data_IF_110608999756
#
_entry.id   IF_110608999756
#
_cell.length_a   1.000
_cell.length_b   1.000
_cell.length_c   1.000
_cell.angle_alpha   90.00
_cell.angle_beta   90.00
_cell.angle_gamma   90.00
#
_symmetry.space_group_name_H-M   'P 1'
#
loop_
_entity.id
_entity.type
_entity.pdbx_description
1 polymer ?
#
# COMPACT_ATOMS: atom_id res chain seq x y z
N UNK A 1 -21.14 63.47 37.73
CA UNK A 1 -21.55 62.56 37.23
C UNK A 1 -20.29 62.43 35.53
N UNK A 2 -19.64 60.70 36.25
CA UNK A 2 -19.11 60.53 34.91
C UNK A 2 -19.16 60.23 33.65
N UNK A 3 -19.10 60.40 32.45
CA UNK A 3 -19.34 60.00 31.13
C UNK A 3 -18.74 58.53 31.38
N UNK A 4 -19.78 57.69 30.51
CA UNK A 4 -19.17 56.10 30.41
C UNK A 4 -18.74 55.84 28.65
N UNK A 5 -17.52 56.00 28.46
CA UNK A 5 -16.90 55.83 27.49
C UNK A 5 -16.89 54.27 26.77
N UNK A 6 -18.21 53.87 25.69
CA UNK A 6 -18.05 52.24 25.76
C UNK A 6 -16.62 51.97 24.52
N UNK A 7 -16.25 51.49 24.79
CA UNK A 7 -15.23 50.71 23.41
C UNK A 7 -15.63 49.77 22.60
N UNK A 8 -16.14 50.18 21.60
CA UNK A 8 -16.38 48.91 20.73
C UNK A 8 -15.18 48.47 20.23
N UNK A 9 -14.89 47.30 20.27
CA UNK A 9 -14.23 46.52 19.70
C UNK A 9 -14.34 45.42 18.40
N UNK A 10 -13.77 46.26 17.50
CA UNK A 10 -13.76 45.73 15.85
C UNK A 10 -12.87 44.53 16.02
N UNK A 11 -13.90 43.40 15.54
CA UNK A 11 -13.72 41.94 14.91
C UNK A 11 -12.61 42.05 13.63
N UNK A 12 -11.91 42.27 12.86
CA UNK A 12 -11.71 42.21 12.03
C UNK A 12 -11.49 40.43 12.02
N UNK A 13 -12.45 39.86 11.27
CA UNK A 13 -12.25 38.74 10.22
C UNK A 13 -11.76 38.80 9.29
N UNK A 14 -10.40 38.46 9.61
CA UNK A 14 -9.58 38.05 8.35
C UNK A 14 -10.04 36.69 7.63
N UNK A 15 -10.68 36.92 6.70
CA UNK A 15 -11.25 35.59 5.62
C UNK A 15 -9.50 35.29 4.82
N UNK A 16 -8.99 34.02 5.63
CA UNK A 16 -7.98 33.44 5.06
C UNK A 16 -8.62 33.56 3.50
N UNK A 17 -7.50 33.71 2.22
CA UNK A 17 -7.76 32.84 0.96
C UNK A 17 -7.60 31.82 1.05
N UNK A 18 -8.71 30.70 0.20
CA UNK A 18 -9.20 30.10 0.47
C UNK A 18 -7.96 29.65 -1.22
N UNK A 19 -6.98 28.46 -0.19
CA UNK A 19 -6.18 28.24 -1.89
C UNK A 19 -7.03 27.78 -3.09
N UNK A 20 -6.56 28.04 -4.45
CA UNK A 20 -7.27 27.39 -5.46
C UNK A 20 -7.04 25.81 -5.65
N UNK A 21 -8.25 25.51 -5.95
CA UNK A 21 -7.95 23.88 -5.62
C UNK A 21 -6.80 23.46 -6.80
N UNK A 22 -6.04 22.72 -6.56
CA UNK A 22 -5.02 21.58 -7.37
C UNK A 22 -5.75 21.05 -8.46
N UNK A 23 -5.15 21.75 -10.28
CA UNK A 23 -5.67 21.32 -11.23
C UNK A 23 -5.35 19.97 -10.96
N UNK A 24 -7.06 19.23 -11.46
CA UNK A 24 -6.78 17.62 -11.65
C UNK A 24 -6.43 17.20 -12.66
N UNK A 25 -5.38 16.46 -12.84
CA UNK A 25 -4.60 15.60 -13.88
C UNK A 25 -5.05 15.83 -15.04
N UNK A 26 -4.87 15.80 -16.57
CA UNK A 26 -5.72 15.30 -17.80
C UNK A 26 -6.13 13.65 -17.79
N UNK A 27 -7.75 13.76 -17.41
CA UNK A 27 -8.24 12.48 -17.68
C UNK A 27 -10.06 12.42 -17.87
N UNK A 28 -10.16 11.19 -17.80
CA UNK A 28 -11.60 11.36 -17.65
C UNK A 28 -12.36 11.39 -16.73
N UNK A 29 -13.49 12.15 -15.73
CA UNK A 29 -13.61 12.46 -14.79
C UNK A 29 -15.40 12.53 -15.06
N UNK A 30 -15.57 12.17 -15.98
CA UNK A 30 -17.33 12.04 -16.15
C UNK A 30 -17.55 10.31 -16.94
N UNK A 31 -18.63 10.09 -15.61
CA UNK A 31 -18.85 8.65 -15.43
C UNK A 31 -20.17 8.77 -17.20
N UNK A 32 -20.70 9.39 -17.59
CA UNK A 32 -21.03 9.56 -18.93
C UNK A 32 -20.40 8.80 -20.25
N UNK A 33 -18.75 9.35 -19.92
CA UNK A 33 -18.18 9.20 -20.88
C UNK A 33 -17.06 7.95 -20.93
N UNK A 34 -17.92 7.13 -19.72
CA UNK A 34 -17.03 5.84 -19.91
C UNK A 34 -17.27 4.95 -20.97
N UNK A 35 -16.22 4.27 -21.02
CA UNK A 35 -16.81 3.42 -22.68
C UNK A 35 -17.18 2.10 -22.17
N UNK A 36 -18.11 1.78 -22.89
CA UNK A 36 -18.74 -0.03 -22.90
C UNK A 36 -16.96 -1.06 -22.54
N UNK A 37 -16.75 -1.51 -21.15
CA UNK A 37 -16.00 -2.44 -21.29
C UNK A 37 -17.13 -3.65 -20.58
N UNK A 38 -16.05 -5.03 -20.31
CA UNK A 38 -16.25 -6.18 -20.08
C UNK A 38 -15.28 -6.66 -19.51
N UNK A 39 -15.53 -6.77 -18.16
CA UNK A 39 -14.81 -7.70 -17.10
C UNK A 39 -14.53 -8.97 -16.85
N UNK A 40 -12.98 -9.34 -17.43
CA UNK A 40 -12.81 -11.04 -17.46
C UNK A 40 -13.62 -11.46 -15.86
N UNK A 41 -14.12 -13.24 -16.07
CA UNK A 41 -15.04 -13.35 -15.23
C UNK A 41 -13.56 -14.21 -14.40
N UNK A 42 -13.53 -13.85 -12.79
CA UNK A 42 -12.19 -14.67 -12.30
C UNK A 42 -12.64 -15.93 -12.09
N UNK A 43 -14.00 -16.55 -12.08
CA UNK A 43 -14.16 -18.25 -11.85
C UNK A 43 -14.45 -18.97 -13.37
N UNK A 44 -13.73 -17.95 -14.18
CA UNK A 44 -13.27 -19.05 -15.89
C UNK A 44 -11.75 -18.75 -16.27
N UNK A 45 -11.39 -19.67 -16.59
CA UNK A 45 -9.74 -20.18 -16.84
C UNK A 45 -9.63 -19.66 -18.38
N UNK A 46 -8.21 -19.06 -18.66
CA UNK A 46 -7.95 -18.87 -19.86
C UNK A 46 -8.33 -19.87 -21.09
N UNK A 47 -8.69 -20.82 -20.86
CA UNK A 47 -8.96 -21.74 -21.98
C UNK A 47 -10.67 -21.83 -21.83
N UNK A 48 -11.25 -21.27 -21.35
CA UNK A 48 -12.43 -21.40 -21.14
C UNK A 48 -13.57 -22.26 -19.78
N UNK A 49 -12.04 -22.89 -19.23
CA UNK A 49 -12.86 -23.93 -18.41
C UNK A 49 -13.49 -23.41 -17.26
N UNK A 50 -14.53 -23.73 -16.51
CA UNK A 50 -14.94 -23.10 -15.57
C UNK A 50 -14.62 -23.14 -14.36
N UNK A 51 -14.06 -22.62 -13.53
CA UNK A 51 -13.91 -22.90 -12.12
C UNK A 51 -15.11 -23.04 -10.76
N UNK A 52 -15.32 -23.90 -10.24
CA UNK A 52 -16.70 -24.58 -10.08
C UNK A 52 -16.22 -24.77 -8.12
N UNK A 53 -15.47 -25.42 -7.81
CA UNK A 53 -14.84 -26.08 -6.70
C UNK A 53 -13.31 -25.33 -6.05
N UNK A 54 -13.59 -24.93 -4.60
CA UNK A 54 -12.05 -24.63 -4.41
C UNK A 54 -10.84 -25.08 -4.51
N UNK A 55 -11.17 -26.41 -4.58
CA UNK A 55 -9.74 -26.65 -5.32
C UNK A 55 -9.47 -26.46 -6.83
N UNK A 56 -10.10 -26.66 -7.98
CA UNK A 56 -9.52 -26.04 -8.86
C UNK A 56 -9.28 -24.28 -9.07
N UNK A 57 -9.85 -23.54 -7.81
CA UNK A 57 -9.27 -21.98 -7.98
C UNK A 57 -8.06 -22.08 -7.30
N UNK A 58 -7.84 -23.19 -6.42
CA UNK A 58 -6.46 -23.26 -5.56
C UNK A 58 -5.69 -23.35 -6.42
N UNK A 59 -5.77 -24.97 -7.02
CA UNK A 59 -4.51 -25.93 -7.66
C UNK A 59 -4.55 -25.13 -9.38
N UNK A 60 -5.35 -24.50 -10.01
CA UNK A 60 -5.28 -23.88 -11.54
C UNK A 60 -5.57 -22.23 -11.76
N UNK A 61 -6.82 -22.01 -11.10
CA UNK A 61 -7.07 -20.34 -11.94
C UNK A 61 -6.25 -19.34 -10.82
N UNK A 62 -6.02 -19.18 -9.34
CA UNK A 62 -5.31 -18.35 -8.87
C UNK A 62 -3.48 -18.56 -9.68
N UNK A 63 -3.05 -19.92 -9.49
CA UNK A 63 -1.67 -19.70 -10.21
C UNK A 63 -1.47 -18.80 -11.75
N UNK A 64 -2.91 -18.83 -12.59
CA UNK A 64 -2.47 -18.58 -13.78
C UNK A 64 -3.10 -17.24 -13.87
N UNK A 65 -4.23 -16.82 -12.71
CA UNK A 65 -3.94 -15.48 -12.46
C UNK A 65 -2.61 -14.66 -12.04
N UNK A 66 -2.05 -15.02 -11.40
CA UNK A 66 -0.76 -15.00 -10.54
C UNK A 66 0.65 -14.34 -11.81
N UNK A 67 0.40 -15.54 -12.43
CA UNK A 67 1.12 -15.73 -13.52
C UNK A 67 0.58 -14.31 -14.99
N UNK A 68 -0.16 -14.32 -14.82
CA UNK A 68 -0.80 -13.13 -16.05
C UNK A 68 -0.37 -12.34 -15.35
N UNK A 69 -0.68 -11.84 -14.48
CA UNK A 69 -0.22 -10.00 -13.76
C UNK A 69 1.27 -9.94 -13.62
N UNK A 70 1.83 -11.27 -13.12
CA UNK A 70 3.68 -11.45 -12.94
C UNK A 70 4.04 -11.30 -14.47
N UNK A 71 3.40 -11.26 -15.72
CA UNK A 71 4.18 -11.58 -17.05
C UNK A 71 3.72 -10.00 -17.08
N UNK A 72 2.63 -9.59 -17.06
CA UNK A 72 1.59 -8.50 -18.38
C UNK A 72 1.99 -7.31 -17.32
N UNK A 73 1.97 -7.16 -15.76
CA UNK A 73 1.31 -6.15 -15.04
C UNK A 73 2.45 -5.61 -14.07
N UNK A 74 3.04 -6.54 -13.33
CA UNK A 74 4.21 -6.09 -11.98
C UNK A 74 5.33 -6.62 -12.54
N UNK A 75 5.42 -7.74 -13.40
CA UNK A 75 7.05 -7.99 -13.70
C UNK A 75 7.12 -9.43 -12.34
N UNK A 76 7.46 -10.45 -13.33
CA UNK A 76 8.08 -11.53 -12.33
C UNK A 76 8.69 -11.48 -11.59
N UNK A 77 8.13 -11.76 -9.90
CA UNK A 77 9.30 -11.53 -8.84
C UNK A 77 10.66 -12.87 -8.91
N UNK A 78 11.66 -12.26 -9.21
CA UNK A 78 13.26 -13.35 -8.69
C UNK A 78 12.57 -14.57 -7.87
N UNK A 79 12.38 -15.58 -8.19
CA UNK A 79 12.60 -16.96 -7.32
C UNK A 79 13.61 -16.79 -6.55
N UNK A 80 14.87 -16.86 -6.74
CA UNK A 80 16.24 -16.32 -6.22
C UNK A 80 15.99 -16.51 -4.53
N UNK A 81 16.54 -17.30 -4.02
CA UNK A 81 16.43 -16.68 -2.33
C UNK A 81 17.93 -16.42 -1.96
N UNK A 82 18.08 -14.67 -1.85
CA UNK A 82 18.54 -14.23 -1.24
C UNK A 82 18.98 -14.46 0.38
N UNK A 83 20.25 -14.96 0.95
CA UNK A 83 20.50 -14.70 2.24
C UNK A 83 20.13 -13.30 2.83
N UNK A 84 19.47 -13.45 3.89
CA UNK A 84 18.83 -12.20 4.85
C UNK A 84 19.70 -12.24 6.00
N UNK A 85 20.33 -11.08 6.06
CA UNK A 85 21.03 -10.76 7.38
C UNK A 85 20.30 -9.94 7.92
N UNK A 86 19.88 -10.13 9.59
CA UNK A 86 19.43 -9.18 10.56
C UNK A 86 20.31 -8.61 11.60
N UNK A 87 20.14 -7.28 11.47
CA UNK A 87 21.38 -6.55 12.46
C UNK A 87 20.12 -5.58 13.13
N UNK A 88 19.61 -6.00 14.70
CA UNK A 88 18.90 -5.15 15.88
C UNK A 88 19.82 -3.95 15.95
N UNK A 89 19.26 -2.62 15.58
CA UNK A 89 20.11 -2.12 15.82
C UNK A 89 20.18 -1.14 16.92
N UNK A 90 19.02 -1.14 17.68
CA UNK A 90 18.33 -0.45 18.54
C UNK A 90 17.25 -0.83 19.07
N UNK A 91 16.76 -1.33 20.69
CA UNK A 91 15.69 -1.05 21.44
C UNK A 91 15.38 -0.11 22.39
N UNK A 92 14.39 0.15 22.48
CA UNK A 92 14.03 1.53 23.83
C UNK A 92 12.93 0.85 24.24
N UNK A 93 12.78 0.21 25.27
CA UNK A 93 11.56 -0.22 26.05
C UNK A 93 10.54 0.64 26.51
N UNK A 94 10.66 1.54 27.03
CA UNK A 94 9.97 3.25 27.52
C UNK A 94 9.86 4.50 26.09
N UNK A 95 9.86 4.04 24.84
CA UNK A 95 9.56 4.82 24.25
C UNK A 95 8.12 5.55 24.13
N UNK A 96 7.73 6.87 23.51
CA UNK A 96 6.73 7.41 23.41
C UNK A 96 5.75 7.56 24.98
N UNK A 97 6.97 7.78 25.92
CA UNK A 97 6.76 7.93 27.34
C UNK A 97 5.93 7.10 27.87
N UNK A 98 7.00 5.98 27.56
CA UNK A 98 6.82 4.59 28.27
C UNK A 98 5.45 3.38 27.63
N UNK A 99 5.23 4.28 26.69
CA UNK A 99 3.98 3.55 26.52
C UNK A 99 4.04 2.16 25.23
N UNK A 100 4.98 2.39 24.45
CA UNK A 100 5.64 1.32 23.02
C UNK A 100 7.10 1.03 24.05
N UNK A 101 7.35 0.21 22.83
CA UNK A 101 9.05 -0.41 22.88
C UNK A 101 9.05 0.11 21.22
N UNK A 102 10.24 0.56 21.45
CA UNK A 102 10.67 0.69 19.89
C UNK A 102 11.65 0.09 19.03
N UNK A 103 11.96 -0.65 18.26
CA UNK A 103 12.72 -1.87 17.81
C UNK A 103 13.44 -0.88 16.65
N UNK A 104 14.40 -1.03 15.96
CA UNK A 104 14.95 -0.40 14.72
C UNK A 104 16.18 -1.71 13.95
N UNK A 105 15.73 -1.89 13.05
CA UNK A 105 16.50 -3.38 12.27
C UNK A 105 16.57 -3.07 10.85
N UNK A 106 17.93 -3.49 10.82
CA UNK A 106 18.94 -3.80 9.40
C UNK A 106 18.60 -4.95 8.92
N UNK A 107 18.07 -4.85 7.61
CA UNK A 107 17.93 -6.21 6.89
C UNK A 107 18.56 -6.32 5.92
N UNK A 108 19.51 -6.89 5.43
CA UNK A 108 20.38 -6.64 4.70
C UNK A 108 20.45 -7.92 3.74
N UNK A 109 20.34 -7.82 1.82
CA UNK A 109 20.04 -8.80 1.25
C UNK A 109 20.70 -9.38 0.18
N UNK A 110 22.09 -9.42 0.38
CA UNK A 110 23.72 -9.69 0.64
C UNK A 110 24.79 -9.92 1.41
N UNK A 111 25.91 -10.33 0.34
CA UNK A 111 26.64 -10.42 1.49
C UNK A 111 27.49 -9.09 1.04
N UNK A 112 28.08 -8.72 1.98
CA UNK A 112 29.15 -7.29 2.70
C UNK A 112 28.40 -5.85 3.30
N UNK A 113 28.85 -5.24 3.51
CA UNK A 113 28.68 -3.72 4.51
C UNK A 113 27.33 -2.92 3.62
N UNK A 114 28.14 -3.07 1.78
CA UNK A 114 27.61 -1.98 1.20
C UNK A 114 26.42 -2.81 0.28
N UNK A 115 26.13 -3.84 0.71
CA UNK A 115 24.77 -4.44 0.03
C UNK A 115 23.54 -3.49 0.15
N UNK A 116 22.90 -3.92 -0.45
CA UNK A 116 21.34 -3.07 0.03
C UNK A 116 20.56 -3.71 0.69
N UNK A 117 20.16 -2.81 1.66
CA UNK A 117 19.71 -2.68 2.75
C UNK A 117 18.11 -2.06 2.97
N UNK A 118 17.06 -2.69 4.05
CA UNK A 118 16.06 -1.99 3.95
C UNK A 118 16.22 -1.77 5.83
N UNK A 119 15.75 -0.40 6.16
CA UNK A 119 15.73 -0.38 7.77
C UNK A 119 14.46 -0.55 8.19
N UNK A 120 14.19 -1.18 8.99
CA UNK A 120 12.78 -1.51 9.58
C UNK A 120 12.80 -0.79 10.68
N UNK A 121 11.35 0.12 11.38
CA UNK A 121 11.16 0.47 12.38
C UNK A 121 10.25 -0.11 12.87
N UNK A 122 9.97 -1.00 13.82
CA UNK A 122 8.62 -1.63 14.23
C UNK A 122 8.51 -0.86 16.18
N UNK A 123 7.74 -0.55 15.99
CA UNK A 123 6.37 -0.26 17.22
C UNK A 123 6.07 -1.11 18.40
N UNK A 124 6.01 -1.54 19.57
CA UNK A 124 5.03 -2.46 19.62
C UNK A 124 4.44 -1.77 21.05
N UNK A 125 3.11 -2.18 21.87
CA UNK A 125 2.74 -1.77 22.92
C UNK A 125 3.65 -2.36 24.16
N UNK A 126 3.98 -1.12 25.29
CA UNK A 126 5.24 -1.92 25.95
C UNK A 126 4.13 -2.81 27.13
N UNK A 127 3.21 -2.97 27.01
CA UNK A 127 2.50 -3.43 27.99
C UNK A 127 1.44 -5.14 27.50
N UNK A 128 2.61 -5.27 26.36
CA UNK A 128 1.84 -6.74 25.83
C UNK A 128 2.07 -7.62 26.54
N UNK A 129 1.39 -8.57 27.17
CA UNK A 129 1.47 -9.66 27.98
C UNK A 129 1.48 -10.88 26.64
N UNK A 130 1.49 -11.04 25.56
CA UNK A 130 1.40 -11.34 24.72
C UNK A 130 2.11 -11.29 23.11
N UNK A 131 2.33 -12.17 22.18
CA UNK A 131 2.81 -11.68 20.68
C UNK A 131 1.36 -10.69 20.03
N UNK A 132 1.87 -9.88 19.44
CA UNK A 132 1.49 -8.99 19.20
C UNK A 132 1.08 -8.67 17.36
N UNK A 133 0.04 -8.13 17.12
CA UNK A 133 -0.48 -8.43 15.75
C UNK A 133 0.32 -7.26 15.05
N UNK A 134 0.74 -7.13 13.92
CA UNK A 134 1.43 -5.69 13.47
C UNK A 134 0.52 -5.72 12.30
N UNK A 135 0.75 -4.18 11.64
CA UNK A 135 0.33 -3.50 10.47
C UNK A 135 1.75 -3.75 9.95
N UNK A 136 2.10 -3.61 8.72
CA UNK A 136 3.73 -3.88 8.04
C UNK A 136 3.33 -2.79 6.84
N UNK A 137 4.14 -1.84 6.92
CA UNK A 137 3.88 -0.62 5.92
C UNK A 137 4.64 -0.11 4.90
N UNK A 138 5.48 0.09 3.97
CA UNK A 138 5.98 0.90 3.65
C UNK A 138 6.00 2.86 4.02
N UNK A 139 6.61 3.25 3.87
CA UNK A 139 6.42 4.52 4.30
C UNK A 139 7.39 5.63 2.77
N UNK A 140 7.14 6.73 2.98
CA UNK A 140 7.10 7.81 1.56
C UNK A 140 8.45 8.76 1.92
N UNK A 141 8.58 8.99 3.49
CA UNK A 141 9.79 10.10 3.12
C UNK A 141 10.81 9.58 4.43
N UNK A 142 10.93 8.11 4.94
CA UNK A 142 11.75 7.60 5.57
C UNK A 142 11.34 7.11 7.21
N UNK A 143 11.61 6.31 7.86
CA UNK A 143 11.10 5.85 9.47
C UNK A 143 11.27 7.11 10.19
N UNK A 144 12.37 7.83 10.11
CA UNK A 144 12.14 9.31 10.85
C UNK A 144 11.01 10.01 10.37
N UNK A 145 10.15 10.15 9.54
CA UNK A 145 9.09 10.78 9.13
C UNK A 145 7.66 10.14 10.20
N UNK A 146 7.95 9.10 9.98
CA UNK A 146 6.57 8.63 11.16
C UNK A 146 6.35 9.20 12.71
N UNK A 147 7.47 9.74 13.08
CA UNK A 147 7.45 10.21 14.47
C UNK A 147 8.94 11.30 14.59
N UNK A 148 8.14 12.34 15.58
CA UNK A 148 9.25 13.28 15.78
C UNK A 148 10.30 12.76 16.52
N UNK A 149 10.70 11.04 17.33
CA UNK A 149 11.59 10.93 18.34
C UNK A 149 12.75 11.06 17.49
N UNK A 150 13.96 11.40 17.74
CA UNK A 150 15.21 11.99 17.65
C UNK A 150 15.79 10.65 17.71
N UNK A 151 15.17 9.53 18.63
CA UNK A 151 15.67 8.25 18.24
C UNK A 151 16.07 7.32 17.01
N UNK A 152 15.17 7.72 16.79
CA UNK A 152 14.88 7.38 15.02
C UNK A 152 16.23 7.87 13.95
N UNK A 153 16.46 6.82 13.85
CA UNK A 153 17.63 7.28 12.40
C UNK A 153 17.09 7.35 11.33
N UNK A 154 17.84 8.58 11.12
CA UNK A 154 17.49 9.37 9.80
C UNK A 154 17.36 7.93 8.22
N UNK A 155 17.01 8.46 7.44
CA UNK A 155 17.14 7.77 6.16
C UNK A 155 18.56 8.25 5.36
N UNK A 156 19.21 7.34 5.02
CA UNK A 156 20.65 7.77 4.32
C UNK A 156 20.26 7.26 2.79
N UNK A 157 19.31 6.85 2.18
CA UNK A 157 18.91 6.15 1.02
C UNK A 157 18.09 7.86 0.43
N UNK A 158 18.64 7.70 -1.67
CA UNK A 158 18.10 8.73 -2.30
C UNK A 158 16.27 9.49 -1.69
N UNK A 159 15.99 10.47 -1.65
CA UNK A 159 14.49 11.10 -1.46
C UNK A 159 14.33 11.75 -1.65
N UNK A 160 13.15 12.00 -2.53
CA UNK A 160 12.74 13.24 -3.26
C UNK A 160 13.06 14.44 -2.64
N UNK A 161 13.85 15.79 -3.36
CA UNK A 161 14.12 16.73 -3.31
C UNK A 161 12.72 17.44 -2.97
N UNK A 162 12.40 18.50 -2.19
CA UNK A 162 10.90 19.15 -2.37
C UNK A 162 10.05 18.44 -0.92
N UNK A 163 10.79 17.19 -0.48
CA UNK A 163 9.69 16.67 0.58
C UNK A 163 10.08 17.25 2.23
N UNK A 164 9.33 17.45 3.04
CA UNK A 164 9.74 18.44 3.99
C UNK A 164 10.96 18.14 4.67
N UNK A 165 12.26 18.62 4.67
CA UNK A 165 13.09 18.32 5.79
C UNK A 165 14.08 17.48 4.93
N UNK A 166 14.18 17.82 3.50
CA UNK A 166 14.90 17.00 3.08
C UNK A 166 15.79 17.99 2.14
N UNK A 167 17.00 17.74 2.22
CA UNK A 167 17.85 18.84 1.64
C UNK A 167 19.08 17.88 0.29
N UNK A 168 18.86 17.99 -0.79
CA UNK A 168 20.41 17.82 -1.39
C UNK A 168 19.99 16.60 -1.56
N UNK A 169 18.86 15.77 -1.49
CA UNK A 169 18.14 14.20 -1.56
C UNK A 169 18.70 13.55 -0.28
N UNK A 170 18.69 14.15 0.60
CA UNK A 170 18.93 13.59 2.33
C UNK A 170 18.25 14.24 3.20
N UNK A 171 18.01 12.62 3.87
CA UNK A 171 16.66 13.10 5.18
C UNK A 171 17.64 14.77 6.28
N UNK A 172 17.00 14.85 6.62
CA UNK A 172 17.29 15.86 7.96
C UNK A 172 16.11 16.25 9.08
N UNK A 173 17.16 16.77 10.50
CA UNK A 173 15.94 16.63 11.68
C UNK A 173 14.62 17.44 11.40
N UNK A 174 14.91 18.00 10.34
CA UNK A 174 13.55 18.70 9.97
C UNK A 174 12.33 17.85 9.28
N UNK A 175 13.08 16.27 8.68
CA UNK A 175 12.04 15.79 8.38
C UNK A 175 11.09 14.75 9.64
N UNK A 176 11.48 15.06 10.87
CA UNK A 176 11.15 14.32 11.96
C UNK A 176 9.54 14.26 12.09
N UNK A 177 9.05 13.35 12.19
CA UNK A 177 7.52 13.69 12.50
C UNK A 177 6.46 14.11 11.18
N UNK A 178 6.91 14.19 10.18
CA UNK A 178 6.20 14.88 9.05
C UNK A 178 5.47 14.25 8.33
N UNK A 179 5.41 12.74 8.71
CA UNK A 179 4.80 11.62 8.13
C UNK A 179 3.86 11.51 9.44
N UNK A 180 3.82 11.72 10.51
CA UNK A 180 2.88 11.39 11.79
C UNK A 180 1.57 11.32 11.46
N UNK A 181 0.98 11.97 10.83
CA UNK A 181 -0.60 11.98 10.30
C UNK A 181 -1.45 10.89 9.53
N UNK A 182 -0.25 10.68 8.67
CA UNK A 182 -0.22 8.82 7.97
C UNK A 182 0.05 7.94 9.12
N UNK A 183 0.36 8.06 9.50
CA UNK A 183 1.24 7.04 10.50
C UNK A 183 0.76 7.28 11.91
N UNK A 184 -0.40 7.38 12.83
CA UNK A 184 -1.32 7.34 14.16
C UNK A 184 -0.55 6.15 15.07
N UNK A 185 0.67 6.34 15.29
CA UNK A 185 1.48 4.85 15.58
C UNK A 185 0.47 4.82 17.35
N UNK A 186 0.23 5.75 18.32
CA UNK A 186 -0.74 6.11 19.34
C UNK A 186 -1.72 5.35 19.25
N UNK A 187 -2.60 5.54 18.20
CA UNK A 187 -3.87 4.86 18.08
C UNK A 187 -3.46 3.87 17.69
N UNK A 188 -2.78 3.16 16.88
CA UNK A 188 -2.80 1.67 16.60
C UNK A 188 -2.21 1.17 17.82
N UNK A 189 -0.96 1.47 18.38
CA UNK A 189 -0.62 0.75 19.72
C UNK A 189 -1.94 1.20 20.94
N UNK A 190 -2.26 2.45 20.90
CA UNK A 190 -3.82 2.12 21.96
C UNK A 190 -4.84 0.67 21.67
N UNK A 191 -5.08 0.20 20.20
CA UNK A 191 -5.44 -0.80 20.31
C UNK A 191 -4.98 -2.07 20.33
N UNK A 192 -4.04 -2.27 20.50
CA UNK A 192 -2.99 -3.31 21.10
C UNK A 192 -2.25 -4.16 19.66
N UNK A 193 -2.47 -3.02 18.58
CA UNK A 193 -1.34 -3.67 17.67
C UNK A 193 -0.31 -2.88 17.38
N UNK A 194 0.77 -3.37 16.75
CA UNK A 194 1.94 -2.85 16.27
C UNK A 194 2.24 -2.27 15.33
N UNK A 195 3.07 -1.39 15.31
CA UNK A 195 3.46 -0.84 14.07
C UNK A 195 4.67 -1.13 13.13
N UNK A 196 4.68 -2.05 11.65
CA UNK A 196 6.12 -1.81 11.55
C UNK A 196 6.32 -0.99 9.93
N UNK A 197 7.41 -0.18 10.06
CA UNK A 197 7.54 0.14 8.74
C UNK A 197 9.11 0.51 8.11
N UNK A 198 9.19 0.79 6.67
CA UNK A 198 10.16 0.66 5.77
C UNK A 198 10.13 1.98 4.95
N UNK A 199 11.24 2.34 4.99
CA UNK A 199 11.56 3.05 3.68
C UNK A 199 11.47 2.59 2.34
N UNK A 200 10.27 2.82 1.14
CA UNK A 200 10.26 1.98 -0.18
C UNK A 200 11.87 2.53 -0.97
N UNK A 201 12.28 3.37 -0.58
CA UNK A 201 13.54 3.64 -1.45
C UNK A 201 14.36 2.66 -1.22
N UNK A 202 14.26 2.91 0.05
CA UNK A 202 15.65 0.88 0.47
C UNK A 202 15.81 0.08 -0.07
N UNK A 203 14.34 -0.03 -0.54
CA UNK A 203 13.94 -1.22 -1.84
C UNK A 203 14.71 -0.98 -3.10
N UNK A 204 14.00 0.28 -4.05
CA UNK A 204 14.08 0.90 -4.86
C UNK A 204 13.20 2.23 -5.20
N UNK A 205 14.81 3.57 -5.17
CA UNK A 205 14.19 4.57 -5.29
C UNK A 205 13.82 5.31 -6.51
N UNK A 206 12.32 6.01 -6.01
CA UNK A 206 11.42 5.97 -6.97
C UNK A 206 11.77 6.84 -8.04
N UNK A 207 12.56 6.73 -9.04
CA UNK A 207 12.76 7.42 -10.36
C UNK A 207 13.22 6.28 -10.93
N UNK A 208 13.34 6.39 -12.70
CA UNK A 208 13.55 5.84 -13.64
C UNK A 208 14.97 5.51 -13.97
N UNK A 209 15.75 4.86 -12.56
CA UNK A 209 16.91 4.10 -12.93
C UNK A 209 16.61 2.49 -11.81
N UNK A 210 17.43 1.67 -12.89
CA UNK A 210 17.46 0.32 -12.68
C UNK A 210 18.87 -0.29 -11.88
N UNK A 211 19.94 0.70 -11.55
CA UNK A 211 21.50 0.49 -11.38
C UNK A 211 21.03 0.35 -10.08
N UNK A 212 20.14 0.80 -9.23
CA UNK A 212 20.31 1.02 -7.88
C UNK A 212 19.47 -0.19 -7.25
N UNK A 213 18.99 0.20 -5.73
CA UNK A 213 18.35 -0.49 -4.84
C UNK A 213 18.47 -1.76 -4.94
N UNK A 214 17.40 -2.90 -4.80
CA UNK A 214 17.68 -4.31 -5.30
C UNK A 214 18.01 -5.02 -6.33
N UNK A 215 17.29 -4.86 -7.51
CA UNK A 215 17.31 -5.03 -8.86
C UNK A 215 18.68 -5.88 -9.19
N UNK A 216 19.89 -5.03 -9.36
CA UNK A 216 20.96 -5.32 -9.23
C UNK A 216 21.57 -6.91 -8.86
N UNK A 217 20.85 -7.26 -7.63
CA UNK A 217 21.19 -8.05 -7.13
C UNK A 217 20.71 -9.34 -7.33
N UNK A 218 19.31 -9.39 -8.90
CA UNK A 218 19.17 -10.15 -9.57
C UNK A 218 18.67 -10.31 -11.36
N UNK A 219 20.52 -9.64 -11.27
CA UNK A 219 20.39 -9.21 -12.62
C UNK A 219 21.26 -10.78 -13.58
N UNK A 220 21.19 -10.82 -14.24
CA UNK A 220 21.71 -11.91 -15.37
C UNK A 220 23.24 -11.05 -15.22
N UNK A 221 24.83 -11.98 -15.91
CA UNK A 221 25.64 -11.39 -16.36
C UNK A 221 25.62 -10.25 -17.83
N UNK A 222 25.86 -9.09 -17.43
CA UNK A 222 25.69 -8.10 -18.50
C UNK A 222 24.26 -7.52 -18.70
N UNK A 223 23.36 -7.82 -17.27
CA UNK A 223 22.27 -7.00 -17.74
C UNK A 223 21.99 -5.71 -16.93
N UNK A 224 21.19 -4.32 -16.94
CA UNK A 224 21.25 -3.25 -16.64
C UNK A 224 20.03 -2.94 -16.57
N UNK A 225 19.13 -3.69 -16.94
CA UNK A 225 17.30 -3.20 -16.54
C UNK A 225 16.73 -4.48 -17.00
N UNK A 226 15.69 -4.53 -16.41
CA UNK A 226 14.68 -5.65 -16.09
C UNK A 226 14.26 -5.80 -17.86
N UNK A 227 14.12 -7.05 -18.06
CA UNK A 227 13.60 -8.06 -19.11
C UNK A 227 11.76 -7.25 -19.24
N UNK A 228 11.18 -7.35 -19.91
CA UNK A 228 9.92 -6.65 -20.54
C UNK A 228 9.03 -6.90 -19.27
N UNK A 229 9.01 -8.83 -18.80
CA UNK A 229 8.34 -9.17 -18.02
C UNK A 229 9.25 -9.48 -16.85
N UNK A 230 9.91 -8.82 -16.03
CA UNK A 230 10.69 -8.93 -14.68
C UNK A 230 10.00 -7.79 -14.21
N UNK A 231 10.08 -7.66 -12.80
CA UNK A 231 9.88 -6.63 -12.18
C UNK A 231 10.01 -5.08 -11.98
N UNK A 232 8.78 -4.39 -11.53
CA UNK A 232 9.65 -3.00 -11.82
C UNK A 232 9.63 -2.50 -10.04
N UNK A 233 9.11 -1.19 -10.22
CA UNK A 233 9.63 -1.22 -8.88
C UNK A 233 8.46 -1.28 -7.53
N UNK A 234 7.13 -1.61 -8.06
CA UNK A 234 6.41 -1.99 -7.48
C UNK A 234 6.48 -2.73 -7.35
N UNK A 235 7.05 -4.25 -7.76
CA UNK A 235 7.64 -5.90 -7.50
C UNK A 235 8.25 -5.73 -7.01
N UNK A 236 9.74 -4.79 -6.94
CA UNK A 236 10.67 -4.77 -6.04
C UNK A 236 9.83 -4.22 -4.32
N UNK A 237 8.82 -3.19 -4.21
CA UNK A 237 8.75 -2.89 -3.10
C UNK A 237 7.98 -4.04 -2.42
N UNK A 238 6.77 -4.75 -3.32
CA UNK A 238 6.12 -5.76 -2.82
C UNK A 238 7.15 -7.34 -2.49
N UNK A 239 7.69 -6.96 -2.24
CA UNK A 239 8.94 -8.22 -2.49
C UNK A 239 9.75 -7.48 -1.44
N UNK A 240 9.69 -6.47 -1.05
CA UNK A 240 10.80 -6.00 0.79
C UNK A 240 9.73 -6.31 1.86
N UNK A 241 8.25 -6.17 1.38
CA UNK A 241 7.55 -6.29 2.50
C UNK A 241 7.25 -7.82 2.56
N UNK A 242 7.61 -8.95 1.94
CA UNK A 242 7.89 -9.99 2.37
C UNK A 242 8.96 -10.40 2.94
N UNK A 243 9.94 -9.88 2.70
CA UNK A 243 11.48 -9.90 3.29
C UNK A 243 11.17 -8.78 4.84
N UNK A 244 10.24 -7.82 4.77
CA UNK A 244 10.61 -7.59 6.36
C UNK A 244 9.36 -8.76 7.00
N UNK A 245 8.61 -9.17 6.42
CA UNK A 245 7.73 -10.58 7.11
C UNK A 245 8.81 -11.85 7.70
N UNK A 246 10.03 -11.63 6.87
CA UNK A 246 10.35 -13.01 7.19
C UNK A 246 11.07 -12.36 8.60
N UNK A 247 11.46 -11.63 8.54
CA UNK A 247 12.29 -10.99 9.95
C UNK A 247 10.86 -10.99 11.20
N UNK A 248 10.10 -10.34 10.88
CA UNK A 248 8.89 -10.52 12.02
C UNK A 248 8.31 -11.85 12.54
N UNK A 249 8.51 -12.65 11.18
CA UNK A 249 8.50 -14.32 11.74
C UNK A 249 9.50 -14.78 12.87
N UNK A 250 10.43 -14.02 12.94
CA UNK A 250 11.57 -14.90 13.79
C UNK A 250 11.51 -13.90 15.11
N UNK A 251 10.46 -12.64 15.54
CA UNK A 251 10.48 -12.32 16.56
C UNK A 251 9.48 -12.33 17.27
N UNK A 252 9.60 -13.07 18.22
CA UNK A 252 9.41 -13.35 19.47
C UNK A 252 8.33 -12.15 20.35
N UNK A 253 7.93 -11.23 20.23
CA UNK A 253 7.22 -10.34 20.25
C UNK A 253 6.26 -9.99 18.97
N UNK A 254 6.19 -10.65 18.11
CA UNK A 254 5.31 -10.49 17.23
C UNK A 254 4.17 -11.67 16.82
N UNK A 255 2.92 -11.88 16.48
CA UNK A 255 2.36 -12.69 16.09
C UNK A 255 2.17 -12.69 14.77
N UNK A 256 3.21 -13.58 13.98
CA UNK A 256 3.55 -13.65 12.96
C UNK A 256 2.46 -14.34 11.93
N UNK A 257 1.42 -14.75 12.11
CA UNK A 257 0.11 -15.26 12.07
C UNK A 257 -0.61 -13.96 11.83
N UNK A 258 -0.97 -13.08 12.62
CA UNK A 258 -1.45 -12.16 12.55
C UNK A 258 -0.82 -10.93 11.87
N UNK A 259 -0.16 -10.78 11.19
CA UNK A 259 0.29 -9.47 10.28
C UNK A 259 -0.57 -9.09 9.07
N UNK A 260 -0.80 -7.61 9.45
CA UNK A 260 -1.34 -7.56 7.98
C UNK A 260 -0.63 -6.10 7.44
N UNK A 261 -1.18 -6.41 6.10
CA UNK A 261 -0.01 -5.55 5.33
C UNK A 261 -0.65 -5.03 4.90
N UNK A 262 -0.45 -2.93 4.82
CA UNK A 262 -1.01 -2.38 4.14
C UNK A 262 -0.26 -0.90 3.82
N UNK A 263 -0.78 -0.20 2.72
CA UNK A 263 -0.24 0.62 1.88
C UNK A 263 -1.21 1.84 1.49
N UNK A 264 -0.58 2.74 0.99
CA UNK A 264 -1.40 3.63 0.69
C UNK A 264 -0.89 4.19 -0.77
N UNK A 265 -1.68 4.78 -1.85
CA UNK A 265 -1.10 4.87 -3.37
C UNK A 265 0.17 3.82 -4.10
N UNK A 266 0.78 4.62 -4.55
CA UNK A 266 1.66 3.29 -5.40
C UNK A 266 1.88 2.52 -4.19
N UNK A 267 2.15 2.88 -2.95
CA UNK A 267 2.44 1.57 -1.82
C UNK A 267 1.39 0.33 -1.52
N UNK A 268 0.15 1.17 -1.75
CA UNK A 268 -1.25 0.40 -1.67
C UNK A 268 -0.83 -0.69 -3.13
N UNK A 269 -0.70 -0.15 -3.87
CA UNK A 269 -0.55 -1.34 -5.11
C UNK A 269 0.76 -2.91 -4.73
N UNK A 270 1.87 -1.46 -4.35
CA UNK A 270 2.67 -2.84 -4.00
C UNK A 270 2.13 -3.57 -2.41
N UNK A 271 1.41 -3.21 -1.71
CA UNK A 271 0.73 -4.22 -0.91
C UNK A 271 -0.04 -5.00 -1.30
N UNK A 272 -1.03 -4.76 -2.65
CA UNK A 272 -1.65 -5.73 -2.77
C UNK A 272 -0.90 -6.62 -3.49
N UNK A 273 0.04 -6.34 -4.15
CA UNK A 273 1.09 -7.89 -5.07
C UNK A 273 1.48 -8.23 -4.14
N UNK A 274 2.02 -7.88 -2.90
CA UNK A 274 2.53 -8.39 -1.71
C UNK A 274 1.98 -9.45 -1.37
N UNK A 275 0.65 -8.74 -0.94
CA UNK A 275 -0.93 -9.69 -0.69
C UNK A 275 -0.94 -10.82 -1.52
N UNK A 276 -1.12 -10.94 -2.57
CA UNK A 276 -1.41 -11.75 -3.79
C UNK A 276 -0.30 -12.89 -3.97
N UNK A 277 1.06 -12.44 -3.77
CA UNK A 277 1.93 -13.43 -3.94
C UNK A 277 2.66 -14.33 -2.96
N UNK A 278 2.25 -13.60 -1.18
CA UNK A 278 2.67 -14.22 -0.09
C UNK A 278 1.49 -14.39 1.21
N UNK A 279 0.89 -15.45 0.57
CA UNK A 279 -0.32 -16.34 1.46
C UNK A 279 0.45 -15.97 3.39
N UNK A 280 0.93 -15.22 3.55
CA UNK A 280 1.64 -15.57 4.95
C UNK A 280 0.85 -14.07 5.67
N UNK A 281 0.69 -12.94 4.60
CA UNK A 281 0.39 -11.81 5.24
C UNK A 281 -1.78 -12.06 5.72
N UNK A 282 -1.82 -11.70 6.86
CA UNK A 282 -2.76 -12.27 7.17
C UNK A 282 -4.12 -11.55 7.15
N UNK A 283 -4.20 -10.45 6.73
CA UNK A 283 -4.69 -9.14 6.06
C UNK A 283 -4.09 -8.36 5.22
N UNK A 284 -4.66 -7.49 4.09
CA UNK A 284 -4.44 -6.82 2.96
C UNK A 284 -5.27 -5.57 3.37
N UNK A 285 -4.73 -4.25 2.62
CA UNK A 285 -5.47 -3.18 3.23
C UNK A 285 -4.55 -2.46 2.06
N UNK A 286 -5.67 -1.78 1.19
CA UNK A 286 -5.00 -0.95 0.22
C UNK A 286 -6.28 0.20 -0.06
N UNK A 287 -5.53 1.63 0.29
CA UNK A 287 -6.32 2.89 0.22
C UNK A 287 -5.42 3.37 -1.05
N UNK A 288 -6.71 4.50 -1.36
CA UNK A 288 -6.12 5.18 -2.73
C UNK A 288 -5.27 4.41 -3.62
N UNK A 289 -5.28 3.45 -4.06
CA UNK A 289 -4.39 2.57 -4.59
C UNK A 289 -4.53 2.87 -6.32
N UNK A 290 -6.05 3.11 -6.39
CA UNK A 290 -6.16 3.81 -7.94
C UNK A 290 -5.76 2.62 -8.89
N UNK A 291 -5.31 3.49 -11.12
CA UNK A 291 -5.18 2.34 -11.48
C UNK A 291 -3.76 1.57 -11.09
N UNK A 292 -3.57 0.26 -11.95
CA UNK A 292 -2.54 -0.65 -11.58
C UNK A 292 -2.72 -1.37 -10.03
N UNK A 293 -3.78 -0.52 -8.80
CA UNK A 293 -4.07 -1.10 -7.78
C UNK A 293 -5.40 -1.50 -7.75
N UNK A 294 -6.16 -0.65 -6.84
CA UNK A 294 -7.93 -1.40 -6.72
C UNK A 294 -8.89 -1.42 -7.83
N UNK A 295 -8.22 0.13 -8.70
CA UNK A 295 -9.29 0.46 -9.66
C UNK A 295 -9.24 -0.49 -10.70
N UNK A 296 -10.82 -0.58 -11.29
CA UNK A 296 -10.65 -1.07 -12.75
C UNK A 296 -10.25 -0.65 -14.01
N UNK A 297 -8.81 -1.15 -14.45
CA UNK A 297 -8.21 -0.08 -15.83
C UNK A 297 -9.27 0.01 -16.83
N UNK A 298 -10.15 -1.31 -17.04
CA UNK A 298 -10.84 -1.36 -18.13
C UNK A 298 -11.91 0.40 -18.61
N UNK A 299 -12.15 0.60 -17.15
CA UNK A 299 -12.80 1.73 -16.77
C UNK A 299 -12.40 2.59 -17.45
N UNK A 300 -11.20 3.19 -17.76
CA UNK A 300 -10.41 4.70 -18.04
C UNK A 300 -11.24 5.91 -17.65
N UNK A 301 -11.38 6.27 -16.23
CA UNK A 301 -11.51 7.16 -15.52
C UNK A 301 -10.85 7.20 -14.50
N UNK A 302 -9.72 8.89 -14.01
CA UNK A 302 -8.83 9.28 -13.57
C UNK A 302 -7.66 8.87 -14.08
N UNK A 303 -7.06 8.04 -13.73
CA UNK A 303 -5.31 7.66 -13.87
C UNK A 303 -5.79 6.30 -14.81
N UNK A 304 -5.32 6.22 -15.91
CA UNK A 304 -5.28 5.14 -17.21
C UNK A 304 -4.22 4.96 -17.37
N UNK A 305 -3.69 3.06 -17.63
CA UNK A 305 -2.72 2.40 -18.05
C UNK A 305 -1.65 3.91 -18.80
N UNK A 306 -2.30 4.45 -19.82
CA UNK A 306 -1.35 5.43 -20.39
C UNK A 306 -0.62 6.38 -19.43
N UNK A 307 -1.46 7.18 -18.88
CA UNK A 307 -0.50 8.09 -17.82
C UNK A 307 0.13 7.81 -16.82
N UNK A 308 -0.22 6.11 -16.21
CA UNK A 308 0.87 6.04 -15.47
C UNK A 308 2.01 4.99 -15.51
N UNK A 309 2.03 4.33 -17.13
CA UNK A 309 3.18 4.06 -17.64
C UNK A 309 3.70 5.03 -18.33
N UNK A 310 3.43 6.22 -18.61
CA UNK A 310 4.51 7.12 -19.53
C UNK A 310 4.57 8.18 -18.20
N UNK A 311 4.44 8.25 -17.26
CA UNK A 311 4.35 9.37 -15.96
C UNK A 311 6.17 8.63 -15.12
N UNK A 312 5.54 7.21 -15.15
CA UNK A 312 6.23 6.50 -14.09
C UNK A 312 6.97 5.13 -14.48
N UNK A 313 7.35 4.95 -15.77
CA UNK A 313 7.90 4.31 -16.43
C UNK A 313 8.57 2.92 -16.05
N UNK A 314 9.05 3.40 -14.53
CA UNK A 314 10.08 2.11 -13.49
C UNK A 314 9.00 1.72 -12.93
N UNK A 315 7.69 1.71 -12.47
CA UNK A 315 6.54 1.10 -11.88
C UNK A 315 6.47 -0.34 -12.17
N UNK A 316 6.47 -0.40 -13.72
CA UNK A 316 5.16 -1.86 -14.10
C UNK A 316 6.37 -2.67 -14.52
N UNK A 317 6.05 -3.79 -14.93
CA UNK A 317 6.36 -4.61 -16.07
C UNK A 317 6.73 -3.85 -17.15
N UNK A 318 7.52 -4.13 -17.71
CA UNK A 318 7.56 -3.41 -19.44
C UNK A 318 6.22 -3.61 -20.32
N UNK A 319 6.21 -4.85 -20.30
CA UNK A 319 4.97 -5.25 -20.22
C UNK A 319 3.30 -4.93 -20.69
N UNK A 320 3.57 -4.35 -19.23
CA UNK A 320 2.25 -3.37 -19.00
C UNK A 320 2.14 -1.89 -20.05
N UNK A 321 3.27 -1.78 -20.98
CA UNK A 321 3.18 -0.45 -21.71
C UNK A 321 2.34 -0.96 -23.31
N UNK A 322 1.99 -2.32 -22.93
CA UNK A 322 1.05 -2.57 -24.75
C UNK A 322 -0.11 -2.30 -24.49
N UNK A 323 -0.51 -2.01 -22.94
CA UNK A 323 -2.42 -1.96 -22.70
C UNK A 323 -2.31 -0.31 -22.25
N UNK A 324 -1.45 0.52 -22.41
CA UNK A 324 -1.51 1.84 -22.44
C UNK A 324 -2.74 2.24 -23.96
N UNK A 325 -3.43 3.44 -23.53
CA UNK A 325 -4.83 3.39 -24.34
C UNK A 325 -5.42 1.95 -25.56
N UNK A 326 -4.84 0.89 -24.45
CA UNK A 326 -5.44 -0.37 -25.10
C UNK A 326 -6.09 -1.21 -23.91
N UNK A 327 -6.53 -0.57 -23.15
CA UNK A 327 -7.03 -1.12 -21.82
C UNK A 327 -8.30 -2.44 -21.81
N UNK A 328 -9.06 -2.60 -22.78
CA UNK A 328 -9.83 -3.59 -23.25
C UNK A 328 -9.22 -5.20 -23.46
N UNK A 329 -7.72 -4.39 -24.22
CA UNK A 329 -6.70 -6.01 -24.44
C UNK A 329 -6.12 -6.62 -22.97
N UNK A 330 -6.33 -5.65 -21.93
CA UNK A 330 -5.71 -6.37 -20.99
C UNK A 330 -5.88 -7.43 -20.78
N UNK A 331 -5.47 -8.70 -20.26
CA UNK A 331 -6.09 -9.88 -20.17
C UNK A 331 -6.68 -10.40 -18.68
N UNK A 332 -6.38 -9.04 -18.24
CA UNK A 332 -7.31 -8.88 -16.56
C UNK A 332 -7.29 -7.97 -16.11
N UNK A 333 -8.21 -8.17 -14.83
CA UNK A 333 -8.51 -6.60 -14.73
C UNK A 333 -8.38 -6.47 -12.88
N UNK A 334 -8.42 -5.53 -12.11
CA UNK A 334 -8.00 -5.44 -10.75
C UNK A 334 -9.18 -6.23 -9.90
N UNK A 335 -9.78 -6.45 -10.09
CA UNK A 335 -11.03 -6.81 -9.87
C UNK A 335 -10.10 -8.55 -9.30
N UNK A 336 -9.67 -9.55 -10.32
CA UNK A 336 -8.75 -10.32 -10.29
C UNK A 336 -7.90 -10.49 -9.52
N UNK A 337 -6.76 -9.51 -9.46
CA UNK A 337 -5.86 -9.02 -8.38
C UNK A 337 -6.78 -9.18 -7.06
N UNK A 338 -7.61 -8.63 -7.15
CA UNK A 338 -8.02 -8.52 -5.45
C UNK A 338 -8.74 -9.66 -5.12
N UNK A 339 -9.13 -10.72 -6.21
CA UNK A 339 -9.56 -12.19 -5.74
C UNK A 339 -8.62 -13.02 -5.38
N UNK A 340 -7.78 -12.57 -5.55
CA UNK A 340 -6.05 -13.49 -5.28
C UNK A 340 -5.91 -13.36 -3.82
N UNK A 341 -6.51 -12.60 -3.35
CA UNK A 341 -6.47 -12.53 -1.63
C UNK A 341 -7.44 -13.31 -1.30
N UNK A 342 -8.02 -13.87 -1.71
CA UNK A 342 -9.41 -14.56 -1.01
C UNK A 342 -8.61 -15.91 -0.84
N UNK A 343 -9.05 -16.48 0.45
CA UNK A 343 -10.10 -16.39 1.53
C UNK A 343 -9.87 -15.30 2.50
N UNK A 344 -8.43 -14.49 2.89
CA UNK A 344 -8.09 -13.81 3.47
C UNK A 344 -8.82 -12.78 3.40
N UNK A 345 -8.95 -11.77 5.07
CA UNK A 345 -9.42 -10.00 4.96
C UNK A 345 -8.68 -9.27 3.52
N UNK A 346 -8.87 -8.53 3.28
CA UNK A 346 -9.51 -7.81 2.26
C UNK A 346 -9.82 -6.15 2.92
N UNK A 347 -9.32 -5.48 2.87
CA UNK A 347 -9.76 -3.63 3.08
C UNK A 347 -9.30 -2.89 2.00
N UNK A 348 -10.11 -2.23 1.37
CA UNK A 348 -10.11 -1.16 0.11
C UNK A 348 -10.85 0.15 0.27
N UNK A 349 -9.77 1.24 0.54
CA UNK A 349 -10.23 2.40 1.53
C UNK A 349 -10.49 3.79 -0.58
N UNK A 350 -11.32 4.43 -0.20
CA UNK A 350 -10.61 5.41 -1.27
C UNK A 350 -11.47 6.62 -0.34
N UNK A 351 -10.77 7.76 -1.03
CA UNK A 351 -11.46 9.14 -0.72
C UNK A 351 -12.07 9.88 -1.61
N UNK A 352 -13.56 10.47 -1.73
CA UNK A 352 -14.47 11.25 -2.22
C UNK A 352 -13.90 12.37 -3.48
N UNK A 353 -12.76 12.87 -3.14
CA UNK A 353 -12.26 14.24 -3.52
C UNK A 353 -10.88 13.43 -4.49
N UNK A 354 -10.46 12.18 -4.75
CA UNK A 354 -9.86 12.00 -5.16
C UNK A 354 -9.98 10.98 -6.25
N UNK A 355 -10.93 11.90 -7.13
CA UNK A 355 -10.92 11.17 -8.58
C UNK A 355 -10.20 10.89 -9.68
N UNK A 356 -8.70 10.78 -9.17
CA UNK A 356 -8.18 10.63 -10.13
C UNK A 356 -7.37 9.24 -9.90
N UNK A 357 -7.87 8.55 -8.47
CA UNK A 357 -7.63 7.29 -8.51
C UNK A 357 -8.68 6.07 -8.21
N UNK A 358 -10.20 7.04 -8.96
CA UNK A 358 -11.25 6.17 -9.20
C UNK A 358 -12.04 5.58 -8.34
N UNK A 359 -12.70 6.32 -7.49
CA UNK A 359 -13.46 5.57 -6.06
C UNK A 359 -14.56 4.32 -6.15
N UNK A 360 -15.17 5.02 -7.50
CA UNK A 360 -16.03 4.02 -7.71
C UNK A 360 -15.62 2.65 -8.69
N UNK A 361 -14.27 3.05 -9.53
CA UNK A 361 -13.50 1.94 -10.05
C UNK A 361 -12.98 0.88 -8.75
N UNK A 362 -12.31 1.57 -7.90
CA UNK A 362 -11.40 0.67 -6.08
C UNK A 362 -13.30 0.07 -6.07
N UNK A 363 -14.33 0.49 -5.81
CA UNK A 363 -15.31 -0.06 -5.11
C UNK A 363 -15.48 -1.41 -5.92
N UNK A 364 -16.24 -0.98 -7.07
CA UNK A 364 -16.07 -1.73 -8.18
C UNK A 364 -15.25 -3.30 -8.53
N UNK A 365 -13.58 -2.90 -7.94
CA UNK A 365 -12.98 -3.76 -7.94
C UNK A 365 -13.19 -4.58 -7.26
N UNK A 366 -13.17 -4.44 -5.10
CA UNK A 366 -13.59 -4.82 -4.45
C UNK A 366 -14.75 -5.81 -4.26
N UNK A 367 -15.77 -5.25 -5.44
CA UNK A 367 -17.36 -5.36 -5.38
C UNK A 367 -16.87 -7.54 -6.52
N UNK A 368 -16.17 -6.74 -7.70
CA UNK A 368 -15.60 -8.29 -8.88
C UNK A 368 -15.05 -9.37 -8.52
N UNK A 369 -14.73 -8.77 -6.75
CA UNK A 369 -13.65 -9.84 -6.27
C UNK A 369 -14.56 -11.30 -5.63
N UNK A 370 -15.67 -10.62 -5.29
CA UNK A 370 -16.88 -11.22 -4.30
C UNK A 370 -17.04 -12.44 -5.09
N UNK A 371 -17.52 -13.36 -5.87
CA UNK A 371 -17.42 -14.44 -6.47
C UNK A 371 -16.44 -15.78 -6.32
N UNK A 372 -14.99 -15.03 -6.14
CA UNK A 372 -13.94 -16.04 -5.36
C UNK A 372 -14.50 -16.12 -3.80
N UNK A 373 -14.67 -14.79 -3.60
CA UNK A 373 -14.52 -15.01 -2.03
C UNK A 373 -15.77 -16.01 -1.44
N UNK A 374 -17.28 -16.00 -2.06
CA UNK A 374 -18.24 -17.03 -1.94
C UNK A 374 -17.80 -18.16 -2.68
N UNK A 375 -17.54 -18.80 -3.48
CA UNK A 375 -16.52 -19.85 -3.95
C UNK A 375 -15.70 -20.69 -2.67
N UNK A 376 -15.10 -19.95 -1.73
CA UNK A 376 -14.10 -20.06 -0.82
C UNK A 376 -14.87 -19.88 0.19
N UNK A 377 -16.13 -19.73 0.52
CA UNK A 377 -16.92 -20.34 1.79
C UNK A 377 -17.00 -18.77 2.24
N UNK A 378 -16.67 -17.51 2.11
CA UNK A 378 -16.57 -16.11 2.66
C UNK A 378 -17.88 -14.70 2.12
N UNK A 379 -18.21 -14.46 2.93
CA UNK A 379 -18.81 -13.03 2.63
C UNK A 379 -17.93 -12.27 2.14
N UNK A 380 -18.32 -11.90 0.66
CA UNK A 380 -17.37 -10.72 0.05
C UNK A 380 -17.69 -9.82 0.63
N UNK A 381 -18.03 -8.48 -0.08
CA UNK A 381 -17.91 -6.94 0.26
C UNK A 381 -19.94 -6.87 0.93
N UNK A 382 -20.62 -7.63 0.55
CA UNK A 382 -22.01 -7.78 0.34
C UNK A 382 -22.98 -6.77 0.36
N UNK A 383 -22.37 -5.91 -0.48
CA UNK A 383 -23.09 -4.43 -0.90
C UNK A 383 -23.40 -4.31 -2.68
N UNK A 384 -24.74 -4.19 -3.19
CA UNK A 384 -24.59 -3.68 -4.39
C UNK A 384 -24.15 -2.60 -4.68
N UNK A 385 -24.21 -1.76 -4.01
CA UNK A 385 -23.70 -0.38 -4.55
C UNK A 385 -22.76 0.10 -3.64
N UNK A 386 -22.16 1.53 -4.26
CA UNK A 386 -21.24 2.15 -3.22
C UNK A 386 -21.99 2.55 -1.84
N UNK A 387 -21.38 2.61 -1.02
CA UNK A 387 -21.76 3.18 -0.15
C UNK A 387 -21.61 4.41 0.06
N UNK A 388 -22.63 5.28 0.85
CA UNK A 388 -22.39 7.02 0.78
C UNK A 388 -21.29 7.25 1.48
N UNK A 389 -20.39 8.59 1.58
CA UNK A 389 -19.07 8.40 2.18
C UNK A 389 -19.27 8.55 3.76
N UNK A 390 -18.29 8.18 4.25
CA UNK A 390 -18.15 7.89 6.04
C UNK A 390 -19.08 6.64 6.36
N UNK A 391 -19.36 5.84 5.68
CA UNK A 391 -20.09 4.41 5.54
C UNK A 391 -19.45 3.44 5.42
N UNK A 392 -18.79 2.87 6.10
CA UNK A 392 -17.85 1.71 6.05
C UNK A 392 -18.95 0.44 5.78
N UNK A 393 -18.50 -0.42 4.78
CA UNK A 393 -19.25 -1.85 4.67
C UNK A 393 -18.62 -2.51 4.66
N UNK A 394 -18.84 -4.24 4.46
CA UNK A 394 -18.34 -5.42 4.37
C UNK A 394 -18.16 -6.65 5.35
N UNK A 395 -18.10 -7.59 4.33
CA UNK A 395 -17.93 -8.47 5.48
C UNK A 395 -16.30 -8.65 5.39
N UNK A 396 -15.77 -10.28 4.49
CA UNK A 396 -14.65 -10.53 4.86
C UNK A 396 -13.51 -9.27 3.69
N UNK A 397 -14.61 -8.89 2.56
CA UNK A 397 -13.63 -7.85 1.77
C UNK A 397 -14.37 -6.78 2.35
N UNK A 398 -13.71 -5.81 3.05
CA UNK A 398 -14.20 -3.98 3.82
C UNK A 398 -14.05 -3.06 2.90
N UNK A 399 -14.89 -2.20 2.71
CA UNK A 399 -14.80 -1.07 1.98
C UNK A 399 -15.53 0.18 2.51
N UNK A 400 -14.43 1.60 2.79
CA UNK A 400 -15.03 2.57 2.77
C UNK A 400 -14.80 3.71 1.78
N UNK A 401 -15.43 4.86 1.59
CA UNK A 401 -14.99 5.89 0.86
C UNK A 401 -15.55 7.39 2.08
N UNK A 402 -14.41 7.92 2.38
CA UNK A 402 -14.38 9.07 2.75
C UNK A 402 -14.19 10.20 2.73
N UNK A 403 -14.51 11.44 3.04
CA UNK A 403 -14.56 12.54 3.00
C UNK A 403 -12.67 13.39 2.54
N UNK A 404 -12.50 14.33 1.81
CA UNK A 404 -11.42 14.37 1.99
C UNK A 404 -10.56 14.16 0.02
N UNK A 405 -9.50 14.57 0.03
CA UNK A 405 -8.13 14.34 -1.08
C UNK A 405 -7.44 13.17 -0.77
N UNK A 406 -6.60 13.05 -1.90
CA UNK A 406 -5.71 11.84 -1.75
C UNK A 406 -4.83 11.79 -0.83
N UNK A 407 -4.62 11.11 0.74
CA UNK A 407 -3.94 10.76 2.03
C UNK A 407 -4.27 9.79 2.43
N UNK A 408 -3.51 9.24 3.60
CA UNK A 408 -3.82 8.44 4.66
C UNK A 408 -4.11 8.72 5.63
N UNK A 409 -5.58 8.85 6.39
CA UNK A 409 -5.64 9.89 7.71
C UNK A 409 -5.81 8.73 8.71
N UNK A 410 -6.21 9.67 10.30
CA UNK A 410 -6.55 8.58 11.33
C UNK A 410 -7.90 8.32 10.98
N UNK A 411 -8.90 8.67 10.20
CA UNK A 411 -9.97 8.01 9.61
C UNK A 411 -10.18 6.63 9.25
N UNK A 412 -9.04 6.48 8.12
CA UNK A 412 -8.70 5.02 7.41
C UNK A 412 -8.41 4.56 8.39
N UNK A 413 -7.13 4.53 9.27
CA UNK A 413 -6.71 3.81 10.68
C UNK A 413 -7.73 3.33 11.17
N UNK A 414 -8.46 4.28 11.61
CA UNK A 414 -9.95 3.72 12.42
C UNK A 414 -10.69 2.50 11.72
N UNK A 415 -11.11 2.57 10.66
CA UNK A 415 -11.69 1.43 10.06
C UNK A 415 -10.61 0.76 9.99
N UNK A 416 -9.49 0.57 9.51
CA UNK A 416 -8.62 -0.88 9.19
C UNK A 416 -8.56 -1.60 10.83
N UNK A 417 -8.27 -0.73 11.83
CA UNK A 417 -8.17 -1.00 13.30
C UNK A 417 -9.47 -1.88 13.66
N UNK A 418 -10.84 -1.49 12.97
CA UNK A 418 -12.13 -2.09 13.52
C UNK A 418 -12.03 -3.24 12.75
N UNK A 419 -11.74 -3.36 11.34
CA UNK A 419 -11.64 -4.38 10.51
C UNK A 419 -10.82 -5.47 11.27
N UNK A 420 -9.31 -5.29 11.30
CA UNK A 420 -8.41 -5.87 11.88
C UNK A 420 -9.17 -7.22 13.09
N UNK A 421 -9.60 -6.27 14.26
CA UNK A 421 -10.38 -6.64 15.45
C UNK A 421 -11.50 -7.86 14.78
N UNK A 422 -12.14 -7.58 13.62
CA UNK A 422 -13.21 -8.45 13.24
C UNK A 422 -12.14 -9.62 12.86
N UNK A 423 -10.92 -9.40 12.14
CA UNK A 423 -10.93 -10.76 11.39
C UNK A 423 -9.30 -11.34 11.66
N UNK A 424 -8.50 -10.50 12.32
CA UNK A 424 -7.39 -11.25 13.28
C UNK A 424 -7.69 -11.73 14.68
N UNK A 425 -7.28 -12.78 14.89
CA UNK A 425 -7.09 -13.29 15.88
C UNK A 425 -6.07 -12.67 17.07
N UNK A 426 -6.20 -12.42 18.28
CA UNK A 426 -5.18 -11.69 19.06
C UNK A 426 -4.96 -13.01 19.69
#
# INVERSE_FOLDING_TARGET
MPARTWLVLLVLVITAPSRPGAQQPPGNYDESRIPAYTLPDPLVMADGGKVSTPEVWTSRRRPELLEIFARDVYGRTPVTRLPLRVTVDSTVNDALGGTAVRRQVTLRFAEGNDSPSMRLLLYLPAKATRPVSVFLALNFQGNQAINADPGIALATTWLPDGNPGVVNHHATDASRGTEAGRFPVAQILAKGYGLATAYYGDLDPDYDDFDNGVHPLFYASGQKRPAPDQWGAIGAWAWGLSRALDYLETDGSVNAQAVAVVGHSRLGKAALWAGAQDPRFAMVVSNESGCGGAALSKRIFGETVEAITRQFPHWFAGNFTRYADNEAALPVDQHELLALIAPRPLYVASAAGDQWADPRGEFLGAQGAEPVYRLLGRTGLGVENMPPVDHPVGGTIGYHVRRGEHDLTAYDWEQFLAFATRHLRH
#
